data_IF_982332599849
#
_entry.id   IF_982332599849
#
_cell.length_a   1.000
_cell.length_b   1.000
_cell.length_c   1.000
_cell.angle_alpha   90.00
_cell.angle_beta   90.00
_cell.angle_gamma   90.00
#
_symmetry.space_group_name_H-M   'P 1'
#
loop_
_entity.id
_entity.type
_entity.pdbx_description
1 polymer ?
#
# COMPACT_ATOMS: atom_id res chain seq x y z
N UNK A 1 -5.76 -5.08 -18.03
CA UNK A 1 -7.03 -4.39 -17.76
C UNK A 1 -6.32 -2.83 -16.83
N UNK A 2 -7.26 -1.49 -17.16
CA UNK A 2 -6.98 -0.28 -16.01
C UNK A 2 -8.52 -0.01 -15.84
N UNK A 3 -8.17 0.17 -14.83
CA UNK A 3 -9.09 0.94 -14.00
C UNK A 3 -9.41 2.35 -13.24
N UNK A 4 -10.16 2.80 -13.81
CA UNK A 4 -9.96 4.45 -13.26
C UNK A 4 -11.21 4.56 -12.37
N UNK A 5 -10.77 5.28 -11.25
CA UNK A 5 -11.29 5.40 -9.78
C UNK A 5 -11.04 6.63 -9.59
N UNK A 6 -11.98 8.21 -9.61
CA UNK A 6 -11.63 9.32 -9.34
C UNK A 6 -10.22 9.91 -10.32
N UNK A 7 -9.76 10.72 -9.92
CA UNK A 7 -8.38 11.15 -9.91
C UNK A 7 -7.08 9.64 -10.17
N UNK A 8 -7.20 8.53 -10.54
CA UNK A 8 -6.18 8.18 -10.45
C UNK A 8 -6.95 6.93 -11.05
N UNK A 9 -5.65 6.27 -11.66
CA UNK A 9 -5.95 4.84 -12.51
C UNK A 9 -4.73 3.74 -12.63
N UNK A 10 -5.57 2.58 -11.70
CA UNK A 10 -5.40 1.14 -11.33
C UNK A 10 -4.82 0.58 -12.44
N UNK A 11 -3.05 0.20 -12.84
CA UNK A 11 -2.48 -0.78 -13.90
C UNK A 11 -1.99 -2.20 -13.24
N UNK A 12 -1.76 -2.89 -13.98
CA UNK A 12 -0.78 -4.01 -13.77
C UNK A 12 0.29 -3.05 -13.76
N UNK A 13 1.03 -4.15 -12.84
CA UNK A 13 2.65 -3.10 -12.92
C UNK A 13 3.43 -3.80 -14.00
N UNK A 14 4.24 -2.94 -14.72
CA UNK A 14 5.38 -2.59 -15.88
C UNK A 14 6.72 -2.95 -15.26
N UNK A 15 7.53 -3.45 -15.88
CA UNK A 15 8.89 -3.92 -15.73
C UNK A 15 9.53 -2.47 -15.07
N UNK A 16 8.86 -1.45 -16.36
CA UNK A 16 9.00 -0.09 -16.23
C UNK A 16 8.62 0.63 -14.68
N UNK A 17 7.43 0.49 -14.05
CA UNK A 17 7.50 0.54 -12.98
C UNK A 17 8.05 0.30 -12.09
N UNK A 18 8.27 -0.97 -12.29
CA UNK A 18 9.27 -1.71 -10.94
C UNK A 18 10.78 -0.64 -10.89
N UNK A 19 11.32 -0.57 -11.97
CA UNK A 19 12.69 0.54 -12.12
C UNK A 19 12.43 1.61 -11.06
N UNK A 20 11.59 2.19 -11.67
CA UNK A 20 11.32 3.41 -10.66
C UNK A 20 11.25 3.10 -9.52
N UNK A 21 9.94 2.35 -8.99
CA UNK A 21 9.55 2.34 -7.83
C UNK A 21 11.37 1.45 -7.10
N UNK A 22 12.04 0.88 -7.08
CA UNK A 22 12.81 0.26 -6.65
C UNK A 22 14.43 1.83 -6.60
N UNK A 23 13.77 3.29 -7.08
CA UNK A 23 14.39 4.01 -6.49
C UNK A 23 13.94 5.13 -5.27
N UNK A 24 12.46 4.45 -5.16
CA UNK A 24 12.05 4.56 -3.47
C UNK A 24 12.36 5.16 -2.67
N UNK A 25 13.13 6.58 -1.79
CA UNK A 25 13.66 6.56 -0.71
C UNK A 25 12.96 7.27 0.22
N UNK A 26 12.44 6.95 1.52
CA UNK A 26 11.76 7.61 2.13
C UNK A 26 12.69 8.30 3.61
N UNK A 27 12.22 9.47 3.85
CA UNK A 27 12.78 10.04 4.99
C UNK A 27 12.82 9.69 6.75
N UNK A 28 13.77 10.09 7.12
CA UNK A 28 13.92 9.46 9.04
C UNK A 28 13.50 8.13 8.63
N UNK A 29 12.80 7.88 10.00
CA UNK A 29 12.29 6.79 10.39
C UNK A 29 11.28 6.09 9.15
N UNK A 30 10.99 6.90 8.09
CA UNK A 30 10.13 5.93 7.40
C UNK A 30 11.72 5.61 6.24
N UNK A 31 12.66 5.44 6.21
CA UNK A 31 13.59 5.10 5.37
C UNK A 31 13.40 3.49 5.45
N UNK A 32 12.49 2.93 6.64
CA UNK A 32 12.65 1.56 6.81
C UNK A 32 11.61 0.91 5.49
N UNK A 33 10.26 1.54 4.76
CA UNK A 33 9.53 1.41 4.49
C UNK A 33 10.43 1.28 3.05
N UNK A 34 11.84 1.74 2.24
CA UNK A 34 12.72 2.19 0.85
C UNK A 34 12.33 0.44 0.23
N UNK A 35 12.10 0.47 -1.03
CA UNK A 35 12.05 -0.32 -1.67
C UNK A 35 13.24 -1.32 -2.19
N UNK A 36 14.37 -0.73 -1.60
CA UNK A 36 15.26 -1.46 -1.67
C UNK A 36 15.84 -2.03 -0.33
N UNK A 37 15.20 -1.88 0.55
CA UNK A 37 15.67 -2.02 1.97
C UNK A 37 16.29 -3.22 2.17
N UNK A 38 16.29 -4.57 1.45
CA UNK A 38 16.51 -6.05 2.21
C UNK A 38 16.16 -6.52 0.45
N UNK A 39 16.77 -7.66 0.54
CA UNK A 39 16.94 -8.59 -0.58
C UNK A 39 15.40 -9.01 -0.80
N UNK A 40 14.41 -9.17 -0.06
CA UNK A 40 13.15 -9.85 0.38
C UNK A 40 12.52 -8.63 -0.53
N UNK A 41 12.55 -7.07 0.22
CA UNK A 41 11.78 -6.40 -0.21
C UNK A 41 11.88 -5.97 -1.87
N UNK A 42 13.39 -5.75 -2.40
CA UNK A 42 13.68 -5.84 -3.86
C UNK A 42 12.58 -7.22 -4.46
N UNK A 43 12.84 -8.74 -4.06
CA UNK A 43 12.34 -9.79 -4.88
C UNK A 43 10.79 -8.99 -4.72
N UNK A 44 10.20 -8.69 -4.00
CA UNK A 44 9.06 -8.33 -3.51
C UNK A 44 8.52 -7.73 -4.98
N UNK A 45 9.05 -6.36 -5.11
CA UNK A 45 8.92 -5.15 -6.21
C UNK A 45 9.41 -6.00 -7.24
N UNK A 46 10.18 -6.81 -7.66
CA UNK A 46 10.48 -7.29 -8.72
C UNK A 46 9.31 -8.30 -9.53
N UNK A 47 8.37 -9.11 -8.52
CA UNK A 47 7.83 -10.24 -8.59
C UNK A 47 6.11 -9.58 -8.65
N UNK A 48 6.13 -8.32 -8.99
CA UNK A 48 4.53 -7.26 -9.00
C UNK A 48 3.96 -7.64 -10.46
N UNK A 49 4.90 -7.40 -11.23
CA UNK A 49 4.38 -7.58 -12.77
C UNK A 49 4.16 -8.99 -13.08
N UNK A 50 4.29 -10.08 -12.38
CA UNK A 50 3.60 -11.41 -12.73
C UNK A 50 2.55 -11.76 -11.30
N UNK A 51 2.27 -10.57 -10.53
CA UNK A 51 1.02 -11.09 -9.52
C UNK A 51 -0.06 -10.04 -9.89
N UNK A 52 -0.96 -10.73 -10.16
CA UNK A 52 -2.47 -10.50 -11.06
C UNK A 52 -3.26 -9.19 -9.97
N UNK A 53 -2.80 -9.49 -8.61
CA UNK A 53 -3.35 -8.43 -7.74
C UNK A 53 -2.45 -7.50 -7.07
N UNK A 54 -1.68 -7.25 -7.75
CA UNK A 54 -0.79 -6.10 -7.47
C UNK A 54 -0.77 -4.90 -8.68
N UNK A 55 -0.85 -3.77 -8.70
CA UNK A 55 -1.23 -2.82 -9.13
C UNK A 55 -0.50 -1.42 -8.85
N UNK A 56 0.06 -0.10 -10.05
CA UNK A 56 0.26 0.52 -10.52
C UNK A 56 -0.44 1.33 -10.06
N UNK A 57 -0.52 2.67 -9.57
CA UNK A 57 -1.08 3.96 -9.22
C UNK A 57 -0.61 5.35 -9.86
N UNK A 58 -1.65 5.61 -10.82
CA UNK A 58 -1.55 6.83 -11.63
C UNK A 58 -2.23 7.90 -11.98
N UNK A 59 -1.54 9.25 -11.92
CA UNK A 59 -2.23 10.28 -11.61
C UNK A 59 -3.13 10.50 -13.30
N UNK A 60 -4.03 11.72 -13.13
CA UNK A 60 -4.09 11.96 -14.56
C UNK A 60 -3.14 12.66 -15.19
N UNK A 61 -2.18 12.80 -15.01
CA UNK A 61 -0.56 13.56 -15.69
C UNK A 61 0.03 12.67 -15.95
N UNK A 62 -0.46 10.92 -15.98
CA UNK A 62 -0.02 10.25 -16.49
C UNK A 62 1.56 9.94 -15.43
N UNK A 63 1.14 10.27 -14.56
CA UNK A 63 2.64 10.06 -13.39
C UNK A 63 2.23 9.18 -12.43
N UNK A 64 3.50 7.76 -12.23
CA UNK A 64 3.19 6.99 -11.13
C UNK A 64 3.61 7.35 -10.07
N UNK A 65 2.47 7.14 -9.34
CA UNK A 65 2.41 7.96 -7.86
C UNK A 65 2.37 6.63 -6.45
N UNK A 66 2.03 5.52 -6.93
CA UNK A 66 1.96 4.68 -5.71
C UNK A 66 1.66 3.51 -6.64
N UNK A 67 1.81 2.23 -5.64
CA UNK A 67 0.96 1.19 -5.79
C UNK A 67 0.19 0.46 -4.78
N UNK A 68 -0.42 -0.97 -5.24
CA UNK A 68 -0.61 -1.61 -4.49
C UNK A 68 -0.94 -2.92 -4.73
N UNK A 69 -1.22 -4.13 -3.55
CA UNK A 69 -1.49 -5.39 -3.52
C UNK A 69 -2.69 -5.95 -2.70
N UNK A 70 -3.37 -6.63 -3.02
CA UNK A 70 -4.18 -7.51 -2.27
C UNK A 70 -4.28 -8.31 -2.05
N UNK A 71 -3.85 -8.87 -0.94
CA UNK A 71 -4.06 -10.76 -0.65
C UNK A 71 -5.58 -10.96 0.08
N UNK A 72 -5.80 -11.87 -1.02
CA UNK A 72 -7.11 -13.01 -0.89
C UNK A 72 -6.89 -14.01 -0.29
N UNK A 73 -6.34 -13.88 1.18
CA UNK A 73 -6.54 -15.11 2.01
C UNK A 73 -7.86 -15.16 2.77
N UNK A 74 -8.10 -16.30 3.60
CA UNK A 74 -9.26 -15.70 4.56
C UNK A 74 -10.16 -14.78 4.90
N UNK A 75 -8.84 -13.66 5.47
CA UNK A 75 -9.23 -12.05 5.29
C UNK A 75 -8.75 -11.56 4.74
N UNK A 76 -9.19 -11.21 3.82
CA UNK A 76 -8.85 -10.18 2.56
C UNK A 76 -7.99 -9.00 3.43
N UNK A 77 -6.75 -8.73 3.36
CA UNK A 77 -5.89 -7.66 3.50
C UNK A 77 -5.39 -6.77 2.11
N UNK A 78 -4.65 -5.86 2.56
CA UNK A 78 -3.53 -5.25 1.38
C UNK A 78 -2.79 -4.77 2.11
N UNK A 79 -1.91 -3.93 1.19
CA UNK A 79 -0.84 -2.97 1.73
C UNK A 79 -1.02 -1.98 0.54
N UNK A 80 -0.11 -0.81 1.17
CA UNK A 80 -0.54 0.02 -0.32
C UNK A 80 0.54 1.46 -0.29
N UNK A 81 1.21 1.76 -1.16
CA UNK A 81 2.50 2.61 -0.90
C UNK A 81 2.37 4.12 -1.92
N UNK A 82 2.67 5.05 -1.04
CA UNK A 82 2.80 6.20 -2.06
C UNK A 82 4.01 6.87 -2.64
N UNK A 83 4.61 7.79 -3.64
CA UNK A 83 5.85 7.87 -3.79
C UNK A 83 6.37 9.06 -2.84
N UNK A 84 7.52 8.88 -2.01
CA UNK A 84 8.28 9.22 -1.38
C UNK A 84 7.65 10.99 -1.58
N UNK A 85 8.05 11.31 -2.82
CA UNK A 85 7.56 13.08 -3.34
C UNK A 85 6.50 13.44 -2.53
N UNK A 86 5.18 12.81 -2.77
CA UNK A 86 4.17 13.07 -2.16
C UNK A 86 2.94 12.69 -0.94
N UNK A 87 4.42 12.26 0.18
CA UNK A 87 3.82 12.06 1.19
C UNK A 87 3.61 13.39 2.43
N UNK A 88 3.10 13.28 2.80
CA UNK A 88 2.92 14.06 3.66
C UNK A 88 2.51 15.92 3.43
N UNK A 89 2.00 15.62 2.44
CA UNK A 89 1.11 16.76 1.51
C UNK A 89 -0.34 16.66 1.32
N UNK A 90 -1.22 15.45 2.59
CA UNK A 90 -2.47 16.28 2.57
C UNK A 90 -3.12 15.04 1.53
N UNK A 91 -2.53 14.35 0.82
CA UNK A 91 -3.04 13.75 -0.34
C UNK A 91 -3.09 12.30 0.23
N UNK A 92 -2.74 11.69 1.06
CA UNK A 92 -2.98 10.06 1.19
C UNK A 92 -4.44 9.87 1.50
N UNK A 93 -5.34 10.65 2.07
CA UNK A 93 -6.47 10.41 2.21
C UNK A 93 -7.60 9.97 1.19
N UNK A 94 -7.37 11.05 0.28
CA UNK A 94 -7.99 10.79 -1.33
C UNK A 94 -7.05 9.52 -2.30
N UNK A 95 -6.32 9.16 -1.83
CA UNK A 95 -5.19 8.16 -2.40
C UNK A 95 -5.94 7.07 -1.81
N UNK A 96 -6.38 7.09 -0.77
CA UNK A 96 -6.59 5.69 0.59
C UNK A 96 -8.11 5.30 -0.07
N UNK A 97 -8.98 6.52 -0.38
CA UNK A 97 -10.15 6.36 -0.93
C UNK A 97 -10.85 5.96 -2.09
N UNK A 98 -9.49 6.13 -2.88
CA UNK A 98 -9.43 5.82 -4.11
C UNK A 98 -9.16 3.90 -4.37
N UNK A 99 -8.20 3.78 -3.65
CA UNK A 99 -7.79 2.49 -3.36
C UNK A 99 -9.13 1.71 -3.02
N UNK A 100 -9.84 1.96 -1.93
CA UNK A 100 -10.74 1.65 -1.44
C UNK A 100 -11.97 1.10 -2.20
N UNK A 101 -11.88 1.98 -2.90
CA UNK A 101 -13.56 1.91 -3.77
C UNK A 101 -12.93 1.22 -5.12
N UNK A 102 -11.95 1.30 -5.43
CA UNK A 102 -11.17 -0.10 -6.25
C UNK A 102 -11.16 -0.97 -5.85
N UNK A 103 -10.38 -1.15 -4.62
CA UNK A 103 -10.48 -2.89 -4.01
C UNK A 103 -12.18 -3.17 -4.06
N UNK A 104 -12.66 -2.59 -3.24
CA UNK A 104 -14.43 -2.68 -3.47
C UNK A 104 -15.11 -3.35 -4.96
N UNK A 105 -15.03 -2.27 -5.56
CA UNK A 105 -15.42 -2.51 -6.73
C UNK A 105 -14.95 -3.95 -7.97
N UNK A 106 -13.33 -4.13 -7.57
CA UNK A 106 -12.82 -5.01 -8.46
C UNK A 106 -13.11 -6.68 -7.36
N UNK A 107 -12.80 -6.57 -6.07
CA UNK A 107 -13.46 -8.14 -5.56
C UNK A 107 -14.47 -7.83 -4.89
N UNK A 108 -15.13 -7.55 -5.04
CA UNK A 108 -16.71 -7.31 -4.30
C UNK A 108 -16.60 -7.71 -3.21
N UNK A 109 -15.83 -6.58 -2.20
CA UNK A 109 -15.56 -7.14 -0.64
C UNK A 109 -16.54 -6.57 0.31
N UNK A 110 -16.77 -6.81 1.19
CA UNK A 110 -17.58 -6.46 2.50
C UNK A 110 -17.09 -6.02 3.52
N UNK A 111 -15.37 -6.58 3.85
CA UNK A 111 -14.45 -5.96 4.54
C UNK A 111 -13.60 -6.14 4.19
N UNK A 112 -12.69 -5.04 4.97
CA UNK A 112 -10.73 -5.68 4.71
C UNK A 112 -9.73 -5.29 5.58
N UNK A 113 -9.06 -5.57 5.95
CA UNK A 113 -7.91 -5.05 6.68
C UNK A 113 -7.04 -5.18 6.29
N UNK A 114 -5.50 -4.62 7.05
CA UNK A 114 -4.47 -4.36 6.84
C UNK A 114 -3.94 -4.38 8.29
N UNK A 115 -2.36 -4.74 8.47
CA UNK A 115 -1.11 -4.62 9.38
C UNK A 115 -0.19 -3.30 9.46
N UNK A 116 -0.08 -3.36 10.21
CA UNK A 116 0.44 -1.51 10.40
C UNK A 116 1.75 -1.87 11.50
N UNK A 117 2.64 -1.40 10.66
CA UNK A 117 4.34 -1.42 12.46
C UNK A 117 3.36 -0.34 13.28
N UNK A 118 3.42 -0.56 13.98
CA UNK A 118 3.18 0.04 15.53
C UNK A 118 4.15 1.42 15.31
N UNK A 119 5.18 2.02 14.93
CA UNK A 119 5.74 3.02 14.88
C UNK A 119 5.44 3.92 13.80
N UNK A 120 4.96 3.33 12.65
CA UNK A 120 4.13 4.10 11.55
C UNK A 120 2.81 5.20 12.13
N UNK A 121 2.97 5.79 13.05
CA UNK A 121 1.80 7.01 13.68
C UNK A 121 1.11 7.56 12.36
N UNK A 122 1.90 7.91 11.42
CA UNK A 122 1.43 8.74 10.28
C UNK A 122 0.19 7.56 9.69
N UNK A 123 0.51 6.44 9.26
CA UNK A 123 -0.12 5.60 8.73
C UNK A 123 -1.25 5.65 9.44
N UNK A 124 -1.08 5.24 10.49
CA UNK A 124 -2.35 4.75 11.83
C UNK A 124 -3.55 5.82 11.57
N UNK A 125 -2.92 7.06 11.69
CA UNK A 125 -4.09 8.42 11.64
C UNK A 125 -4.33 8.52 10.83
N UNK A 126 -4.20 8.27 9.27
CA UNK A 126 -5.07 8.16 8.21
C UNK A 126 -5.76 7.07 8.23
N UNK A 127 -5.36 5.75 9.06
CA UNK A 127 -6.08 4.81 8.73
C UNK A 127 -7.73 4.88 9.44
N UNK A 128 -7.28 5.36 10.88
CA UNK A 128 -8.40 5.83 11.78
C UNK A 128 -9.32 6.84 10.99
N UNK A 129 -8.79 7.59 10.28
CA UNK A 129 -10.02 8.48 9.14
C UNK A 129 -10.22 8.45 8.74
N UNK A 130 -10.49 7.45 7.95
CA UNK A 130 -11.32 6.62 7.16
C UNK A 130 -11.82 5.66 7.85
N UNK A 131 -11.98 5.29 9.24
CA UNK A 131 -12.97 4.61 9.94
C UNK A 131 -12.28 2.86 9.47
N UNK A 132 -11.15 3.06 9.83
CA UNK A 132 -10.64 1.48 10.05
C UNK A 132 -10.50 1.31 11.57
N UNK A 133 -10.62 0.46 12.44
CA UNK A 133 -10.77 0.18 13.45
C UNK A 133 -9.36 -0.58 14.26
N UNK A 134 -8.86 -0.86 14.93
CA UNK A 134 -7.71 -2.04 15.38
C UNK A 134 -8.25 -3.08 15.76
N UNK A 135 -8.39 -4.30 15.33
CA UNK A 135 -8.77 -5.61 15.54
C UNK A 135 -7.82 -6.34 17.14
N UNK A 136 -6.11 -5.73 16.65
CA UNK A 136 -5.53 -6.70 18.04
C UNK A 136 -4.14 -6.01 17.40
N UNK A 137 -3.02 -6.51 18.17
CA UNK A 137 -1.67 -6.27 18.25
C UNK A 137 -0.74 -7.60 18.20
N UNK A 138 0.09 -7.79 17.22
CA UNK A 138 1.07 -8.89 17.21
C UNK A 138 2.68 -8.84 17.02
N UNK A 139 3.52 -9.70 17.54
CA UNK A 139 5.06 -9.40 16.66
C UNK A 139 5.14 -10.43 15.41
N UNK A 140 5.54 -9.68 15.15
CA UNK A 140 6.18 -9.76 13.63
C UNK A 140 7.64 -9.57 12.93
N UNK A 141 8.25 -10.77 12.05
CA UNK A 141 9.31 -10.60 11.74
C UNK A 141 9.92 -9.60 10.74
N UNK A 142 10.84 -8.51 11.04
CA UNK A 142 10.83 -8.05 9.66
C UNK A 142 12.37 -7.83 9.42
N UNK A 143 12.81 -6.59 8.37
CA UNK A 143 14.40 -6.78 8.29
C UNK A 143 15.35 -6.29 9.23
N UNK A 144 14.55 -5.62 10.68
CA UNK A 144 15.88 -4.96 11.95
C UNK A 144 14.72 -6.13 12.90
N UNK A 145 14.49 -7.25 12.91
CA UNK A 145 14.26 -8.37 13.87
C UNK A 145 12.66 -8.54 13.90
N UNK A 146 12.15 -8.42 15.41
CA UNK A 146 10.43 -8.68 15.72
C UNK A 146 10.35 -7.11 16.15
N UNK A 147 9.25 -7.04 15.36
CA UNK A 147 8.57 -5.77 15.82
C UNK A 147 7.18 -5.80 15.70
N UNK A 148 6.70 -4.98 16.74
CA UNK A 148 5.13 -4.82 17.29
C UNK A 148 4.40 -3.94 15.84
N UNK A 149 3.13 -4.58 15.19
CA UNK A 149 2.47 -4.76 14.36
C UNK A 149 1.13 -4.41 15.30
N UNK A 150 0.08 -3.65 14.45
CA UNK A 150 -1.40 -3.45 14.53
C UNK A 150 -2.11 -3.90 13.86
N UNK A 151 -2.86 -4.45 13.66
CA UNK A 151 -4.08 -4.89 12.84
C UNK A 151 -5.38 -4.42 12.49
N UNK A 152 -5.79 -3.73 11.86
CA UNK A 152 -7.09 -2.97 11.75
C UNK A 152 -7.74 -4.04 10.51
N UNK A 153 -9.37 -3.26 10.64
CA UNK A 153 -9.86 -3.43 9.38
C UNK A 153 -11.40 -2.60 9.50
N UNK A 154 -11.83 -2.32 8.48
CA UNK A 154 -12.99 -1.96 8.04
C UNK A 154 -14.31 -2.14 7.17
N UNK A 155 -15.20 -2.37 7.41
CA UNK A 155 -16.45 -2.62 6.76
C UNK A 155 -16.45 -1.39 5.06
N UNK A 156 -16.62 -2.00 4.28
CA UNK A 156 -16.36 -1.47 3.24
C UNK A 156 -18.16 -1.25 2.51
#
# INVERSE_FOLDING_TARGET
MVYEIGNYEFRRVSNDDVEDMLTWKYDGVYSFFDNDSSKGKINYIKNMPLDENAYSIYNKDNSLIGNCNVYLNDNVTFSVQMRPSLTSQGKGKEFLKAFLSFAKEKYNLKTIGLSVLKFNERAIRLYNSLNFKVTGEFMGKTVKGDMEFISMEKEL
#
